data_IF_751681189589
#
_entry.id   IF_751681189589
#
_cell.length_a   1.000
_cell.length_b   1.000
_cell.length_c   1.000
_cell.angle_alpha   90.00
_cell.angle_beta   90.00
_cell.angle_gamma   90.00
#
_symmetry.space_group_name_H-M   'P 1'
#
loop_
_entity.id
_entity.type
_entity.pdbx_description
1 polymer ?
#
# COMPACT_ATOMS: atom_id res chain seq x y z
N UNK A 1 -20.31 11.35 -6.80
CA UNK A 1 -20.44 11.26 -4.97
C UNK A 1 -21.97 10.31 -4.93
N UNK A 2 -22.84 11.13 -5.07
CA UNK A 2 -23.93 10.51 -5.24
C UNK A 2 -24.57 9.20 -5.55
N UNK A 3 -24.13 9.01 -7.05
CA UNK A 3 -24.67 7.54 -7.86
C UNK A 3 -23.64 6.34 -7.23
N UNK A 4 -22.38 6.41 -6.79
CA UNK A 4 -21.93 5.38 -6.43
C UNK A 4 -22.57 5.00 -4.63
N UNK A 5 -23.17 6.12 -4.03
CA UNK A 5 -23.42 5.70 -2.69
C UNK A 5 -24.95 5.12 -3.11
N UNK A 6 -25.69 5.00 -4.28
CA UNK A 6 -26.75 4.60 -4.39
C UNK A 6 -26.52 3.50 -4.61
N UNK A 7 -25.71 2.83 -5.87
CA UNK A 7 -26.05 1.83 -6.06
C UNK A 7 -24.88 0.65 -5.21
N UNK A 8 -23.73 1.40 -4.29
CA UNK A 8 -23.56 0.68 -2.61
C UNK A 8 -24.85 0.21 -2.34
N UNK A 9 -25.75 1.16 -2.00
CA UNK A 9 -26.95 0.99 -1.17
C UNK A 9 -27.77 -0.29 -1.57
N UNK A 10 -27.99 0.06 -2.95
CA UNK A 10 -28.78 -1.06 -3.60
C UNK A 10 -27.88 -2.70 -3.66
N UNK A 11 -27.03 -2.54 -3.39
CA UNK A 11 -25.93 -4.07 -3.55
C UNK A 11 -26.85 -4.05 -2.37
N UNK A 12 -26.36 -3.43 -0.75
CA UNK A 12 -26.76 -4.26 0.65
C UNK A 12 -28.22 -4.56 0.34
N UNK A 13 -29.18 -3.57 -0.14
CA UNK A 13 -30.47 -4.51 -0.55
C UNK A 13 -31.04 -5.65 -1.00
N UNK A 14 -29.93 -5.82 -2.70
CA UNK A 14 -29.85 -6.93 -3.04
C UNK A 14 -29.51 -7.91 -2.01
N UNK A 15 -28.33 -7.70 -1.11
CA UNK A 15 -27.52 -8.88 -0.30
C UNK A 15 -28.66 -9.82 0.79
N UNK A 16 -29.03 -8.63 0.71
CA UNK A 16 -30.35 -8.47 2.27
C UNK A 16 -31.62 -8.92 1.90
N UNK A 17 -31.79 -9.16 0.33
CA UNK A 17 -33.08 -9.98 -0.11
C UNK A 17 -32.92 -10.86 0.03
N UNK A 18 -31.43 -12.05 -1.04
CA UNK A 18 -31.19 -12.95 -1.32
C UNK A 18 -31.19 -13.49 0.18
N UNK A 19 -30.59 -13.24 1.08
CA UNK A 19 -30.54 -13.78 2.48
C UNK A 19 -31.42 -14.04 2.58
N UNK A 20 -32.31 -12.94 2.86
CA UNK A 20 -34.43 -13.37 2.97
C UNK A 20 -34.44 -14.52 2.56
N UNK A 21 -35.11 -14.49 1.60
CA UNK A 21 -34.85 -15.52 0.49
C UNK A 21 -34.70 -17.24 0.30
N UNK A 22 -33.50 -17.05 0.57
CA UNK A 22 -32.84 -17.71 0.62
C UNK A 22 -32.70 -18.71 2.60
N UNK A 23 -33.06 -18.19 3.58
CA UNK A 23 -33.62 -18.30 4.54
C UNK A 23 -34.95 -18.93 4.59
N UNK A 24 -35.80 -17.89 3.87
CA UNK A 24 -37.40 -18.85 3.56
C UNK A 24 -37.27 -19.96 2.89
N UNK A 25 -36.62 -20.15 1.95
CA UNK A 25 -36.34 -21.48 0.85
C UNK A 25 -35.86 -22.41 1.99
N UNK A 26 -35.05 -22.29 2.67
CA UNK A 26 -34.60 -23.07 3.81
C UNK A 26 -35.56 -23.92 4.60
N UNK A 27 -36.57 -22.52 5.23
CA UNK A 27 -37.53 -23.30 6.28
C UNK A 27 -38.54 -23.66 5.42
N UNK A 28 -38.93 -23.68 4.54
CA UNK A 28 -40.27 -24.31 3.71
C UNK A 28 -39.56 -25.78 3.32
N UNK A 29 -38.70 -26.05 2.83
CA UNK A 29 -37.57 -26.99 2.88
C UNK A 29 -37.78 -28.03 3.93
N UNK A 30 -38.27 -27.87 4.93
CA UNK A 30 -37.91 -28.59 6.35
C UNK A 30 -39.97 -28.80 6.50
N UNK A 31 -40.74 -28.30 6.04
CA UNK A 31 -42.06 -27.99 6.25
C UNK A 31 -42.46 -29.40 4.54
N UNK A 32 -41.47 -29.25 4.30
CA UNK A 32 -42.38 -30.37 2.92
C UNK A 32 -42.55 -31.73 3.42
N UNK A 33 -43.83 -32.21 3.12
CA UNK A 33 -44.02 -33.16 3.56
C UNK A 33 -45.22 -34.24 2.07
N UNK A 34 -44.96 -35.11 1.95
CA UNK A 34 -44.65 -36.13 0.94
C UNK A 34 -46.07 -35.78 -0.43
N UNK A 35 -47.13 -35.16 0.13
CA UNK A 35 -47.89 -34.69 -0.76
C UNK A 35 -48.63 -33.20 -0.59
N UNK A 36 -47.96 -32.33 0.07
CA UNK A 36 -48.54 -30.84 -0.41
C UNK A 36 -47.93 -30.34 -1.56
N UNK A 37 -48.56 -30.84 -2.67
CA UNK A 37 -48.16 -29.56 -3.94
C UNK A 37 -47.95 -28.51 -3.68
N UNK A 38 -48.89 -27.83 -2.86
CA UNK A 38 -48.98 -26.14 -2.78
C UNK A 38 -47.68 -25.47 -2.10
N UNK A 39 -47.25 -26.41 -1.43
CA UNK A 39 -45.68 -25.84 -0.89
C UNK A 39 -44.38 -26.18 -2.06
N UNK A 40 -44.79 -27.39 -2.53
CA UNK A 40 -43.77 -27.25 -3.51
C UNK A 40 -43.83 -26.27 -4.92
N UNK A 41 -44.93 -25.74 -4.81
CA UNK A 41 -45.22 -24.60 -6.04
C UNK A 41 -44.77 -23.25 -5.65
N UNK A 42 -44.60 -23.03 -4.18
CA UNK A 42 -43.97 -21.88 -4.09
C UNK A 42 -42.41 -21.72 -3.27
N UNK A 43 -42.09 -23.08 -3.23
CA UNK A 43 -40.87 -23.49 -3.04
C UNK A 43 -40.10 -22.81 -4.12
N UNK A 44 -40.56 -23.43 -5.81
CA UNK A 44 -40.28 -23.33 -7.02
C UNK A 44 -40.23 -21.55 -7.17
N UNK A 45 -41.22 -20.94 -7.06
CA UNK A 45 -40.96 -19.69 -7.09
C UNK A 45 -40.19 -19.05 -6.71
N UNK A 46 -39.88 -19.17 -5.70
CA UNK A 46 -39.28 -18.88 -4.35
C UNK A 46 -37.52 -19.06 -5.21
N UNK A 47 -37.27 -20.07 -5.28
CA UNK A 47 -36.23 -20.60 -5.78
C UNK A 47 -35.59 -19.44 -7.75
N UNK A 48 -36.47 -19.59 -8.14
CA UNK A 48 -36.72 -18.69 -9.30
C UNK A 48 -36.47 -17.18 -9.05
N UNK A 49 -37.07 -16.57 -8.00
CA UNK A 49 -36.60 -15.31 -7.46
C UNK A 49 -35.52 -15.07 -7.53
N UNK A 50 -34.70 -16.06 -6.18
CA UNK A 50 -33.59 -16.35 -5.27
C UNK A 50 -32.75 -16.36 -6.57
N UNK A 51 -32.81 -16.95 -7.53
CA UNK A 51 -31.74 -17.06 -8.58
C UNK A 51 -31.72 -15.60 -9.33
N UNK A 52 -32.66 -15.04 -9.94
CA UNK A 52 -32.96 -13.87 -10.32
C UNK A 52 -31.83 -12.77 -9.74
N UNK A 53 -32.33 -13.04 -8.42
CA UNK A 53 -31.90 -11.52 -7.03
C UNK A 53 -30.60 -12.10 -7.12
N UNK A 54 -29.83 -13.22 -6.87
CA UNK A 54 -28.49 -13.52 -7.07
C UNK A 54 -27.67 -13.22 -8.40
N UNK A 55 -28.59 -13.34 -9.30
CA UNK A 55 -27.57 -13.01 -11.10
C UNK A 55 -27.64 -11.43 -10.67
N UNK A 56 -28.77 -10.42 -10.21
CA UNK A 56 -28.94 -8.77 -10.22
C UNK A 56 -27.96 -8.40 -9.17
N UNK A 57 -27.44 -9.35 -8.01
CA UNK A 57 -26.54 -9.07 -7.19
C UNK A 57 -25.10 -8.79 -7.75
N UNK A 58 -25.06 -10.78 -8.99
CA UNK A 58 -23.38 -10.84 -9.17
C UNK A 58 -23.12 -9.99 -10.25
N UNK A 59 -23.52 -9.37 -11.06
CA UNK A 59 -23.76 -8.13 -11.96
C UNK A 59 -23.45 -6.55 -11.31
N UNK A 60 -24.77 -6.23 -10.44
CA UNK A 60 -24.16 -5.48 -9.51
C UNK A 60 -22.59 -5.15 -9.07
N UNK A 61 -22.20 -6.34 -8.53
CA UNK A 61 -21.36 -6.29 -7.61
C UNK A 61 -20.12 -6.73 -8.76
N UNK A 62 -20.34 -7.35 -9.87
CA UNK A 62 -19.08 -7.44 -10.99
C UNK A 62 -18.66 -5.58 -11.67
N UNK A 63 -19.74 -4.86 -11.47
CA UNK A 63 -19.94 -3.76 -11.95
C UNK A 63 -19.18 -2.83 -11.00
N UNK A 64 -19.52 -2.75 -9.88
CA UNK A 64 -18.70 -1.69 -8.89
C UNK A 64 -17.80 -2.42 -8.69
N UNK A 65 -16.92 -3.69 -8.92
CA UNK A 65 -15.60 -4.09 -8.99
C UNK A 65 -15.25 -3.27 -10.08
N UNK A 66 -15.39 -3.45 -11.39
CA UNK A 66 -14.70 -2.79 -12.65
C UNK A 66 -14.62 -1.06 -12.21
N UNK A 67 -15.59 -0.47 -12.22
CA UNK A 67 -15.23 0.83 -11.88
C UNK A 67 -14.25 1.56 -10.67
N UNK A 68 -14.77 0.68 -9.44
CA UNK A 68 -13.25 0.24 -8.97
C UNK A 68 -12.15 0.74 -9.26
N UNK A 69 -11.38 -0.63 -10.09
CA UNK A 69 -10.37 -0.98 -10.91
C UNK A 69 -10.40 0.30 -12.01
N UNK A 70 -11.41 0.25 -12.31
CA UNK A 70 -10.73 2.02 -13.54
C UNK A 70 -10.65 2.98 -13.01
N UNK A 71 -11.06 3.57 -11.82
CA UNK A 71 -11.13 4.93 -11.01
C UNK A 71 -9.81 4.75 -10.19
N UNK A 72 -8.98 3.40 -9.69
CA UNK A 72 -8.09 3.31 -8.75
C UNK A 72 -6.48 3.38 -10.13
N UNK A 73 -7.02 2.66 -11.24
CA UNK A 73 -6.04 2.98 -12.16
C UNK A 73 -5.59 4.34 -12.71
N UNK A 74 -6.55 5.06 -12.85
CA UNK A 74 -6.56 6.21 -12.95
C UNK A 74 -5.93 7.42 -11.89
N UNK A 75 -6.22 7.07 -11.10
CA UNK A 75 -5.62 7.45 -9.69
C UNK A 75 -4.23 7.17 -9.35
N UNK A 76 -3.93 5.94 -9.88
CA UNK A 76 -2.41 6.05 -9.89
C UNK A 76 -1.82 6.19 -10.83
N UNK A 77 -1.90 6.20 -12.14
CA UNK A 77 -1.67 6.90 -12.91
C UNK A 77 -1.21 8.03 -13.30
N UNK A 78 -2.65 9.62 -12.29
CA UNK A 78 -2.37 10.52 -12.24
C UNK A 78 -1.41 10.61 -11.23
N UNK A 79 -1.13 9.59 -10.04
CA UNK A 79 0.04 9.88 -9.30
C UNK A 79 1.38 9.70 -9.64
N UNK A 80 1.71 8.46 -10.55
CA UNK A 80 2.70 8.67 -11.30
C UNK A 80 3.36 9.36 -12.17
N UNK A 81 2.64 10.41 -12.76
CA UNK A 81 2.55 11.26 -13.51
C UNK A 81 3.14 12.54 -12.51
N UNK A 82 2.57 12.75 -11.59
CA UNK A 82 2.89 13.63 -10.43
C UNK A 82 4.09 13.55 -9.97
N UNK A 83 4.21 12.31 -9.77
CA UNK A 83 5.43 12.29 -9.38
C UNK A 83 6.53 12.25 -10.54
N UNK A 84 6.75 11.54 -11.60
CA UNK A 84 7.64 12.28 -12.66
C UNK A 84 7.85 13.60 -12.65
N UNK A 85 6.99 14.24 -13.26
CA UNK A 85 6.31 15.69 -13.83
C UNK A 85 7.33 16.53 -12.28
N UNK A 86 6.92 16.52 -11.45
CA UNK A 86 7.20 17.02 -10.18
C UNK A 86 8.74 16.95 -9.54
N UNK A 87 9.75 15.85 -9.96
CA UNK A 87 10.73 16.03 -9.22
C UNK A 87 11.94 16.35 -9.36
N UNK A 88 11.86 17.68 -10.37
CA UNK A 88 12.90 18.92 -10.14
C UNK A 88 12.12 19.85 -9.39
N UNK A 89 10.84 20.04 -8.99
CA UNK A 89 10.11 20.72 -8.12
C UNK A 89 10.18 20.42 -6.32
N UNK A 90 9.84 19.19 -6.87
CA UNK A 90 9.86 18.15 -4.79
C UNK A 90 11.50 17.74 -4.16
N UNK A 91 12.69 18.32 -5.07
CA UNK A 91 13.86 18.15 -4.89
C UNK A 91 14.58 18.97 -3.44
N UNK A 92 13.53 19.55 -3.44
CA UNK A 92 13.99 20.86 -2.20
C UNK A 92 13.59 19.91 -1.01
N UNK A 93 14.39 20.94 -0.04
CA UNK A 93 13.38 20.38 1.54
C UNK A 93 12.72 21.11 1.75
N UNK A 94 11.37 20.42 1.31
CA UNK A 94 9.89 20.74 1.06
C UNK A 94 8.97 19.87 2.07
N UNK A 95 7.87 20.84 3.20
CA UNK A 95 6.80 19.64 3.27
C UNK A 95 6.26 18.45 2.55
N UNK A 96 6.15 18.97 1.39
CA UNK A 96 5.63 17.74 0.63
C UNK A 96 7.21 17.54 -0.68
N UNK A 97 7.47 16.33 -0.65
CA UNK A 97 8.56 16.08 -1.52
C UNK A 97 8.69 14.09 -1.73
N UNK A 98 9.43 14.26 -2.86
CA UNK A 98 9.10 12.62 -3.48
C UNK A 98 10.80 12.21 -2.23
N UNK A 99 9.81 10.73 -1.96
CA UNK A 99 10.79 9.95 -0.86
C UNK A 99 10.62 8.57 -1.88
N UNK A 100 12.06 8.39 -1.82
CA UNK A 100 12.34 6.83 -2.38
C UNK A 100 12.36 6.07 -1.40
N UNK A 101 10.90 5.10 -2.00
CA UNK A 101 11.33 3.73 -0.56
C UNK A 101 12.35 2.64 -0.68
N UNK A 102 12.70 2.09 0.24
CA UNK A 102 13.87 1.24 0.32
C UNK A 102 15.01 1.62 -0.08
N UNK A 103 15.33 2.90 -0.46
CA UNK A 103 16.32 3.48 -0.73
C UNK A 103 17.43 3.52 0.96
N UNK A 104 18.77 3.50 0.62
CA UNK A 104 19.73 3.67 1.86
C UNK A 104 19.78 5.37 2.13
N UNK A 105 19.86 5.64 3.35
CA UNK A 105 20.34 6.79 3.70
C UNK A 105 21.49 6.61 3.98
N UNK A 106 22.26 7.27 3.51
CA UNK A 106 24.02 7.03 3.23
C UNK A 106 24.58 7.50 4.41
N UNK A 107 24.12 8.66 4.79
CA UNK A 107 24.47 9.81 6.07
C UNK A 107 25.34 9.05 7.29
N UNK A 108 24.20 7.97 7.75
CA UNK A 108 24.68 7.15 8.88
C UNK A 108 26.14 6.05 7.90
N UNK A 109 26.16 5.99 7.30
CA UNK A 109 27.33 5.18 6.65
C UNK A 109 28.34 5.83 6.61
N UNK A 110 28.45 7.35 6.10
CA UNK A 110 29.62 8.50 6.14
C UNK A 110 29.89 8.45 7.58
N UNK A 111 29.05 8.56 8.65
CA UNK A 111 29.33 8.80 9.55
C UNK A 111 30.30 8.06 10.59
N UNK A 112 29.75 6.56 10.15
CA UNK A 112 30.33 5.48 10.69
C UNK A 112 31.38 5.19 9.89
N UNK A 113 31.74 5.44 8.63
CA UNK A 113 33.03 4.81 7.73
C UNK A 113 34.50 6.04 8.33
N UNK A 114 33.97 7.51 8.11
CA UNK A 114 34.55 8.38 9.32
C UNK A 114 35.22 8.36 10.70
N UNK A 115 33.92 7.68 11.21
CA UNK A 115 34.55 7.23 12.44
C UNK A 115 35.49 6.20 12.88
N UNK A 116 35.53 4.76 11.59
CA UNK A 116 36.13 3.77 12.17
C UNK A 116 37.57 3.82 10.67
N UNK A 117 37.60 4.86 9.59
CA UNK A 117 38.83 5.27 8.65
C UNK A 117 39.06 6.70 8.98
N UNK A 118 38.60 7.47 9.22
CA UNK A 118 39.05 8.80 9.68
C UNK A 118 38.74 9.92 8.35
N UNK A 119 39.35 10.37 8.02
CA UNK A 119 39.01 11.52 6.91
C UNK A 119 39.48 10.92 5.46
N UNK A 120 40.23 10.21 5.62
CA UNK A 120 40.92 9.59 4.32
C UNK A 120 39.87 8.53 3.95
N UNK A 121 39.16 8.89 2.25
CA UNK A 121 38.48 7.74 1.90
C UNK A 121 37.24 7.34 2.46
N UNK A 122 36.69 7.66 3.55
CA UNK A 122 35.49 7.78 4.15
C UNK A 122 34.20 7.09 3.01
N UNK A 123 34.59 8.42 2.65
CA UNK A 123 33.16 8.70 1.74
C UNK A 123 32.93 7.53 0.42
N UNK A 124 34.04 7.36 -0.20
CA UNK A 124 34.30 6.26 -1.06
C UNK A 124 33.51 4.84 -0.51
N UNK A 125 34.27 4.35 1.16
CA UNK A 125 33.82 3.22 1.68
C UNK A 125 32.52 3.23 1.82
N UNK A 126 32.24 4.59 2.61
CA UNK A 126 30.61 4.86 2.51
C UNK A 126 29.73 4.42 1.47
N UNK A 127 30.63 5.21 0.22
CA UNK A 127 29.31 4.50 -1.11
C UNK A 127 29.13 3.41 -1.73
N UNK A 128 30.47 2.33 -1.37
CA UNK A 128 30.90 0.73 -2.01
C UNK A 128 29.84 -0.09 -0.84
N UNK A 129 29.77 0.89 0.52
CA UNK A 129 28.97 -0.43 1.46
C UNK A 129 27.41 0.08 1.57
N UNK A 130 27.47 0.93 1.13
CA UNK A 130 25.84 1.43 0.58
C UNK A 130 25.24 0.75 -0.46
N UNK A 131 26.29 0.63 -1.48
CA UNK A 131 25.72 -0.21 -3.08
C UNK A 131 25.75 -1.45 -2.33
N UNK A 132 27.08 -2.31 -1.76
CA UNK A 132 26.31 -3.64 -1.36
C UNK A 132 25.47 -3.93 -0.58
N UNK A 133 25.00 -3.15 0.52
CA UNK A 133 24.11 -3.52 1.28
C UNK A 133 22.59 -3.04 0.46
N UNK A 134 22.67 -2.26 -0.61
CA UNK A 134 21.21 -2.04 -1.24
C UNK A 134 21.14 -3.15 -2.44
N UNK A 135 22.18 -4.18 -3.17
CA UNK A 135 22.71 -5.08 -3.44
C UNK A 135 21.76 -5.79 -2.86
N UNK A 136 22.26 -6.22 -1.90
CA UNK A 136 21.70 -7.26 -0.37
C UNK A 136 19.99 -7.15 -0.42
N UNK A 137 19.71 -6.25 -0.07
CA UNK A 137 18.52 -5.50 0.33
C UNK A 137 17.37 -5.86 -0.86
N UNK A 138 18.24 -5.91 -2.55
CA UNK A 138 17.14 -6.58 -3.53
C UNK A 138 17.30 -8.17 -3.48
N UNK A 139 18.25 -9.17 -3.14
CA UNK A 139 18.01 -10.70 -2.85
C UNK A 139 17.00 -10.99 -2.75
N UNK A 140 15.85 -11.62 -3.57
CA UNK A 140 14.68 -12.44 -2.84
C UNK A 140 15.11 -13.57 -1.83
N UNK A 141 16.36 -14.09 -1.92
CA UNK A 141 17.12 -15.02 -1.52
C UNK A 141 17.28 -14.44 0.26
N UNK A 142 17.48 -13.42 0.74
CA UNK A 142 17.51 -12.53 1.98
C UNK A 142 16.61 -11.97 2.38
N UNK A 143 15.78 -12.86 3.30
CA UNK A 143 14.26 -12.63 3.49
C UNK A 143 14.28 -12.16 5.09
N UNK A 144 14.91 -11.31 5.58
CA UNK A 144 15.11 -11.43 7.20
C UNK A 144 13.88 -10.70 8.10
N UNK A 145 12.63 -11.74 7.89
CA UNK A 145 11.57 -11.11 7.99
C UNK A 145 11.14 -12.21 9.59
N UNK A 146 10.02 -11.14 10.14
CA UNK A 146 9.70 -12.33 10.87
C UNK A 146 7.72 -12.02 11.50
N UNK A 147 6.95 -12.70 11.55
CA UNK A 147 5.35 -12.58 12.15
C UNK A 147 5.47 -12.07 13.02
N UNK A 148 4.70 -11.08 13.40
CA UNK A 148 4.33 -10.57 14.88
C UNK A 148 2.52 -10.30 14.94
N UNK A 149 2.14 -10.41 15.87
CA UNK A 149 0.96 -10.37 15.93
C UNK A 149 0.17 -8.82 16.41
N UNK A 150 -0.13 -7.80 14.94
CA UNK A 150 -0.83 -6.81 15.09
C UNK A 150 -1.68 -6.34 16.17
N UNK A 151 -2.39 -5.70 17.37
CA UNK A 151 -3.18 -5.04 17.69
C UNK A 151 -4.43 -5.94 17.52
N UNK A 152 -5.11 -5.43 15.81
CA UNK A 152 -6.17 -5.97 15.22
C UNK A 152 -6.30 -7.88 15.27
N UNK A 153 -5.32 -8.32 15.86
CA UNK A 153 -4.73 -9.60 15.74
C UNK A 153 -4.48 -10.28 14.28
N UNK A 154 -4.24 -9.54 13.49
CA UNK A 154 -3.76 -10.26 11.95
C UNK A 154 -2.35 -9.84 12.32
N UNK A 155 -1.49 -11.05 11.40
CA UNK A 155 -0.05 -11.10 11.36
C UNK A 155 0.16 -10.12 10.58
N UNK A 156 1.64 -9.56 11.13
CA UNK A 156 2.05 -8.58 10.02
C UNK A 156 3.61 -9.20 10.26
N UNK A 157 4.05 -8.95 8.54
CA UNK A 157 5.41 -9.34 8.67
C UNK A 157 6.41 -8.01 9.37
N UNK A 158 7.52 -8.08 10.12
CA UNK A 158 8.46 -7.24 10.05
C UNK A 158 10.53 -7.51 10.37
N UNK A 159 10.61 -6.91 10.41
CA UNK A 159 11.95 -7.29 10.12
C UNK A 159 12.30 -8.11 11.62
N UNK A 160 13.40 -8.74 11.38
CA UNK A 160 14.21 -9.64 12.21
C UNK A 160 14.85 -9.23 12.57
N UNK A 161 14.92 -8.89 13.90
CA UNK A 161 16.38 -8.04 14.60
C UNK A 161 17.81 -9.08 14.97
N UNK A 162 17.35 -10.40 14.95
CA UNK A 162 18.07 -11.27 14.82
C UNK A 162 18.78 -12.17 13.92
N UNK A 163 18.57 -11.63 13.15
CA UNK A 163 19.29 -12.10 11.28
C UNK A 163 20.55 -11.57 11.53
N UNK A 164 21.38 -12.66 11.28
CA UNK A 164 22.82 -13.33 11.68
C UNK A 164 23.34 -11.75 10.81
N UNK A 165 23.20 -11.67 9.49
CA UNK A 165 23.58 -10.24 8.65
C UNK A 165 23.51 -9.32 9.30
N UNK A 166 22.34 -9.20 10.00
CA UNK A 166 22.01 -7.45 10.42
C UNK A 166 22.74 -7.46 11.83
N UNK A 167 22.55 -8.77 12.77
CA UNK A 167 23.70 -8.75 13.47
C UNK A 167 25.17 -8.27 12.98
N UNK A 168 25.86 -8.79 12.35
CA UNK A 168 26.78 -8.49 11.50
C UNK A 168 27.14 -7.51 11.65
N UNK A 169 26.29 -6.79 10.63
CA UNK A 169 26.17 -5.02 10.65
C UNK A 169 26.31 -3.92 11.91
N UNK A 170 25.61 -4.79 12.53
CA UNK A 170 25.34 -3.47 13.92
C UNK A 170 26.58 -3.76 14.57
N UNK A 171 27.41 -4.95 14.80
CA UNK A 171 28.68 -5.12 15.34
C UNK A 171 29.60 -4.27 15.04
N UNK A 172 29.39 -4.09 13.58
CA UNK A 172 30.88 -3.56 12.50
C UNK A 172 30.89 -2.39 12.45
N UNK A 173 29.35 -1.86 12.52
CA UNK A 173 29.20 0.01 12.15
C UNK A 173 28.32 0.39 12.63
N UNK A 174 27.73 -0.20 14.08
CA UNK A 174 26.61 0.33 15.19
C UNK A 174 25.35 0.63 14.86
N UNK A 175 24.30 0.96 15.53
CA UNK A 175 22.88 0.91 15.45
C UNK A 175 22.53 2.18 14.17
N UNK A 176 23.32 3.33 13.77
CA UNK A 176 22.72 4.14 12.85
C UNK A 176 22.60 3.45 11.42
N UNK A 177 23.72 2.62 11.48
CA UNK A 177 23.92 2.04 9.75
C UNK A 177 22.65 1.01 9.93
N UNK A 178 22.71 -0.09 11.01
CA UNK A 178 21.75 -1.00 11.63
C UNK A 178 20.33 -0.68 10.87
N UNK A 179 20.18 0.37 11.88
CA UNK A 179 19.01 1.11 11.24
C UNK A 179 18.36 1.49 10.18
N UNK A 180 19.43 2.39 9.57
CA UNK A 180 19.31 3.17 7.68
C UNK A 180 18.86 1.39 7.18
N UNK A 181 19.18 0.27 7.54
CA UNK A 181 19.12 -1.09 6.59
C UNK A 181 17.65 -1.77 7.21
N UNK A 182 17.34 -1.57 8.18
CA UNK A 182 16.33 -2.06 9.16
C UNK A 182 15.10 -1.17 8.51
N UNK A 183 15.24 0.12 8.39
CA UNK A 183 14.12 1.04 7.97
C UNK A 183 14.06 1.07 6.03
N UNK A 184 15.25 0.97 5.34
CA UNK A 184 15.10 0.34 3.45
C UNK A 184 14.56 -1.38 3.57
N UNK A 185 14.28 -2.20 4.72
CA UNK A 185 13.99 -3.39 4.43
C UNK A 185 12.30 -3.42 5.10
N UNK A 186 12.15 -2.84 6.02
CA UNK A 186 10.65 -2.38 5.92
C UNK A 186 10.13 -1.70 4.87
N UNK A 187 10.68 -0.40 4.61
CA UNK A 187 10.28 -0.06 2.96
C UNK A 187 9.90 -0.57 1.65
N UNK A 188 11.15 -1.75 1.82
CA UNK A 188 10.69 -2.79 0.74
C UNK A 188 9.94 -3.51 0.87
N UNK A 189 9.20 -4.12 2.32
CA UNK A 189 8.38 -5.13 2.82
C UNK A 189 7.05 -4.48 2.13
N UNK A 190 7.08 -2.91 2.68
CA UNK A 190 5.43 -1.96 2.44
C UNK A 190 4.82 -2.06 1.53
N UNK A 191 6.02 -1.23 0.96
CA UNK A 191 5.31 -0.71 -0.66
C UNK A 191 5.89 -1.29 -2.03
N UNK A 192 7.01 -2.68 -2.05
CA UNK A 192 7.26 -3.72 -3.03
C UNK A 192 7.70 -4.41 -2.90
N UNK A 193 7.21 -5.68 -2.08
CA UNK A 193 7.58 -6.46 -1.30
C UNK A 193 8.11 -7.66 -2.39
N UNK A 194 7.46 -7.86 -3.53
CA UNK A 194 7.54 -9.00 -4.30
C UNK A 194 8.75 -8.18 -5.55
N UNK A 195 8.59 -6.83 -5.69
CA UNK A 195 9.57 -6.59 -6.72
C UNK A 195 10.83 -6.56 -5.79
N UNK A 196 10.86 -5.49 -4.75
CA UNK A 196 12.26 -5.70 -3.84
C UNK A 196 12.84 -4.10 -4.46
N UNK A 197 12.95 -3.73 -5.46
CA UNK A 197 13.11 -2.25 -6.12
C UNK A 197 12.55 -0.95 -5.32
N UNK A 198 13.58 -0.42 -5.23
CA UNK A 198 13.20 1.38 -4.93
C UNK A 198 12.20 2.41 -6.01
N UNK A 199 11.03 2.49 -4.88
CA UNK A 199 9.92 2.88 -5.76
C UNK A 199 9.85 4.45 -5.07
N UNK A 200 9.33 5.44 -5.67
CA UNK A 200 9.20 6.35 -5.31
C UNK A 200 7.59 6.85 -5.05
N UNK A 201 7.21 7.55 -4.07
CA UNK A 201 6.34 7.98 -3.22
C UNK A 201 6.28 9.24 -2.90
N UNK A 202 4.95 10.11 -3.04
CA UNK A 202 4.84 11.22 -2.53
C UNK A 202 4.91 11.43 -1.26
N UNK A 203 5.46 11.94 -0.56
CA UNK A 203 5.86 11.82 0.67
C UNK A 203 5.33 13.40 1.84
N UNK A 204 4.79 13.75 2.66
CA UNK A 204 4.43 14.03 3.52
C UNK A 204 5.88 14.03 4.99
N UNK A 205 6.73 15.00 4.57
CA UNK A 205 7.33 14.65 5.59
C UNK A 205 7.67 15.89 7.06
N UNK A 206 6.48 16.58 7.29
CA UNK A 206 6.11 16.42 8.50
C UNK A 206 5.38 15.43 9.21
N UNK A 207 4.36 15.06 8.33
CA UNK A 207 3.77 13.95 9.06
C UNK A 207 4.27 12.77 8.91
N UNK A 208 5.62 12.13 8.71
CA UNK A 208 6.01 11.44 8.14
C UNK A 208 5.22 10.07 7.82
N UNK A 209 4.35 10.49 6.69
CA UNK A 209 3.39 9.04 5.83
C UNK A 209 3.37 9.75 4.17
N UNK A 210 2.78 8.61 3.68
CA UNK A 210 1.96 9.19 2.48
C UNK A 210 1.15 10.47 2.06
N UNK A 211 1.94 11.36 1.01
CA UNK A 211 1.08 12.68 0.90
C UNK A 211 -0.44 13.03 0.66
N UNK A 212 -1.40 12.97 0.95
CA UNK A 212 -2.64 12.84 0.02
C UNK A 212 -2.89 13.61 -0.91
N UNK A 213 -3.45 13.36 -2.53
CA UNK A 213 -3.38 14.07 -3.48
C UNK A 213 -3.70 15.75 -3.04
N UNK A 214 -4.95 15.93 -1.93
CA UNK A 214 -4.96 17.31 -1.85
C UNK A 214 -3.46 18.12 -0.85
N UNK A 215 -2.94 17.29 -0.34
CA UNK A 215 -2.04 17.96 0.40
C UNK A 215 -0.94 17.96 -0.49
N UNK A 216 -0.38 17.55 -1.69
CA UNK A 216 0.08 17.60 -3.36
C UNK A 216 -0.26 18.60 -3.50
N UNK A 217 -1.85 18.99 -4.03
CA UNK A 217 -2.07 20.22 -5.28
C UNK A 217 -2.15 21.01 -4.31
N UNK A 218 -2.53 21.31 -2.76
CA UNK A 218 -2.29 22.86 -2.26
C UNK A 218 -1.05 23.04 -2.15
N UNK A 219 -0.17 22.05 -1.70
CA UNK A 219 1.68 22.72 -2.40
C UNK A 219 1.95 23.18 -3.56
N UNK A 220 1.52 22.09 -4.67
CA UNK A 220 1.70 22.93 -6.01
C UNK A 220 1.35 24.30 -6.33
N UNK A 221 -0.36 24.57 -6.04
CA UNK A 221 -0.74 25.91 -6.27
C UNK A 221 0.11 26.81 -5.15
N UNK A 222 0.49 26.29 -3.67
CA UNK A 222 1.21 27.91 -3.25
C UNK A 222 2.47 27.43 -3.69
N UNK A 223 3.26 27.06 -4.54
CA UNK A 223 4.50 27.31 -5.00
C UNK A 223 4.50 27.93 -6.52
N UNK A 224 3.44 27.82 -6.59
CA UNK A 224 2.75 28.68 -8.05
C UNK A 224 2.43 29.86 -7.81
N UNK A 225 2.00 30.28 -6.85
CA UNK A 225 1.54 31.57 -5.92
C UNK A 225 2.72 32.85 -5.41
N UNK A 226 4.03 31.69 -5.76
CA UNK A 226 5.15 33.25 -5.42
C UNK A 226 5.06 33.51 -6.67
N UNK A 227 5.77 34.69 -6.50
CA UNK A 227 5.97 35.51 -7.73
C UNK A 227 7.67 35.40 -7.62
N UNK A 228 8.13 34.84 -9.19
CA UNK A 228 9.26 34.04 -9.51
C UNK A 228 10.32 35.04 -8.62
N UNK A 229 11.33 34.01 -8.22
CA UNK A 229 12.42 34.28 -8.10
C UNK A 229 13.46 33.90 -8.93
N UNK A 230 12.99 35.42 -10.14
CA UNK A 230 13.61 34.94 -12.02
C UNK A 230 15.53 35.30 -11.05
N UNK A 231 15.52 34.19 -11.75
CA UNK A 231 17.09 34.51 -11.77
C UNK A 231 17.97 35.88 -11.88
N UNK A 232 18.59 36.48 -10.93
CA UNK A 232 19.48 37.48 -11.83
C UNK A 232 20.33 36.93 -12.11
N UNK A 233 20.41 36.91 -13.47
CA UNK A 233 21.62 36.90 -14.04
C UNK A 233 21.50 37.65 -15.44
#
# INVERSE_FOLDING_TARGET
MLELEKELHEKRELELEVTRLNGTLQVMKHLEGDDDGDIHDKMEKLSEKLEHERKRLEELSGELVRKERESNDELQEARKELIMGLEDILSGRTAIGIKRMGELDERPFQNACKRKYGNDDYETRAAELVSSWQEEIKKPAWHPYKFVKAEDGSDKEVVNDEDPRLKQLWIEYGDDVCNAVKTALSEVNEYNPSGRYVVSELWNFRKNRKATMKEVLRFIFQQMEVPGKRRRG
#
